data_IF_925647460202
#
_entry.id   IF_925647460202
#
_cell.length_a   1.000
_cell.length_b   1.000
_cell.length_c   1.000
_cell.angle_alpha   90.00
_cell.angle_beta   90.00
_cell.angle_gamma   90.00
#
_symmetry.space_group_name_H-M   'P 1'
#
loop_
_entity.id
_entity.type
_entity.pdbx_description
1 polymer ?
#
# COMPACT_ATOMS: atom_id res chain seq x y z
N UNK A 1 17.89 -9.23 19.80
CA UNK A 1 18.59 -8.77 18.43
C UNK A 1 18.79 -7.54 18.27
N UNK A 2 18.96 -6.50 17.77
CA UNK A 2 18.96 -5.09 17.57
C UNK A 2 19.07 -4.89 15.92
N UNK A 3 17.59 -4.62 15.88
CA UNK A 3 17.26 -4.85 14.07
C UNK A 3 17.20 -3.13 14.20
N UNK A 4 17.96 -2.84 12.61
CA UNK A 4 17.33 -1.83 11.62
C UNK A 4 16.84 -2.07 10.45
N UNK A 5 15.21 -1.23 10.60
CA UNK A 5 13.96 -1.11 9.47
C UNK A 5 14.85 -0.05 8.78
N UNK A 6 14.55 0.21 7.37
CA UNK A 6 15.00 1.52 7.36
C UNK A 6 13.66 1.35 5.87
N UNK A 7 13.20 2.62 5.42
CA UNK A 7 12.44 3.36 4.64
C UNK A 7 12.49 4.69 4.35
N UNK A 8 11.91 5.04 2.96
CA UNK A 8 12.18 6.32 2.72
C UNK A 8 11.44 7.42 2.88
N UNK A 9 10.33 7.15 3.86
CA UNK A 9 9.18 7.86 4.00
C UNK A 9 8.37 8.14 5.02
N UNK A 10 8.17 9.09 5.74
CA UNK A 10 7.52 9.09 6.47
C UNK A 10 5.65 9.12 6.52
N UNK A 11 5.19 9.09 4.61
CA UNK A 11 3.74 9.12 4.54
C UNK A 11 3.42 7.96 4.21
N UNK A 12 1.91 7.54 4.45
CA UNK A 12 1.01 6.00 4.41
C UNK A 12 1.37 5.71 3.33
N UNK A 13 2.31 4.92 2.81
CA UNK A 13 2.74 4.44 1.68
C UNK A 13 2.66 2.94 1.69
N UNK A 14 2.30 1.74 0.86
CA UNK A 14 2.07 0.27 1.60
C UNK A 14 3.81 -0.12 2.04
N UNK A 15 4.83 0.08 1.41
CA UNK A 15 6.32 0.10 1.97
C UNK A 15 6.47 0.87 3.36
N UNK A 16 5.97 1.77 4.00
CA UNK A 16 6.04 2.48 5.37
C UNK A 16 4.81 1.83 6.57
N UNK A 17 3.69 1.38 5.38
CA UNK A 17 3.10 0.78 6.48
C UNK A 17 3.06 -0.72 6.74
N UNK A 18 4.11 -1.54 5.83
CA UNK A 18 4.62 -2.42 6.01
C UNK A 18 5.98 -2.63 7.14
N UNK A 19 6.60 -1.53 7.29
CA UNK A 19 7.84 -1.17 7.88
C UNK A 19 7.28 -0.99 9.13
N UNK A 20 5.87 -0.32 9.72
CA UNK A 20 5.74 0.35 11.04
C UNK A 20 5.42 -0.97 11.48
N UNK A 21 4.12 -1.51 11.13
CA UNK A 21 3.28 -2.46 11.89
C UNK A 21 4.61 -4.26 11.99
N UNK A 22 5.77 -4.55 11.23
CA UNK A 22 6.21 -5.13 11.13
C UNK A 22 7.56 -4.63 12.28
N UNK A 23 7.84 -3.52 12.61
CA UNK A 23 8.47 -3.24 13.16
C UNK A 23 7.58 -3.17 14.86
N UNK A 24 6.53 -3.04 15.35
CA UNK A 24 5.87 -2.95 15.95
C UNK A 24 5.42 -4.49 16.79
N UNK A 25 5.17 -5.07 15.54
CA UNK A 25 5.26 -6.76 15.69
C UNK A 25 6.82 -7.56 16.44
N UNK A 26 7.77 -7.33 15.53
CA UNK A 26 8.97 -7.52 15.87
C UNK A 26 9.51 -6.87 17.33
N UNK A 27 9.09 -5.50 18.28
CA UNK A 27 9.31 -5.14 19.23
C UNK A 27 8.16 -5.94 20.20
N UNK A 28 6.69 -6.43 20.03
CA UNK A 28 6.44 -6.58 20.87
C UNK A 28 6.78 -8.78 20.99
N UNK A 29 7.28 -8.52 19.86
CA UNK A 29 8.64 -10.28 20.31
C UNK A 29 9.77 -10.29 20.95
N UNK A 30 9.97 -9.14 21.47
CA UNK A 30 11.17 -8.96 22.80
C UNK A 30 12.12 -8.56 21.97
N UNK A 31 12.19 -8.05 20.52
CA UNK A 31 13.21 -7.48 19.62
C UNK A 31 14.02 -6.04 19.96
N UNK A 32 14.98 -5.84 19.52
CA UNK A 32 15.42 -4.40 19.83
C UNK A 32 15.31 -3.26 18.66
N UNK A 33 14.17 -2.77 18.40
CA UNK A 33 13.94 -2.79 16.95
C UNK A 33 14.44 -1.07 16.40
N UNK A 34 14.80 -0.47 15.68
CA UNK A 34 14.95 1.03 15.40
C UNK A 34 14.76 1.12 13.81
N UNK A 35 13.41 2.04 13.30
CA UNK A 35 13.32 2.49 12.33
C UNK A 35 13.48 3.67 11.89
N UNK A 36 14.40 3.61 11.02
CA UNK A 36 15.34 5.06 10.07
C UNK A 36 14.17 5.19 9.37
N UNK A 37 14.40 6.56 8.75
CA UNK A 37 13.19 7.37 7.85
C UNK A 37 14.01 8.65 7.67
N UNK A 38 13.83 8.94 6.16
CA UNK A 38 13.98 10.78 6.10
C UNK A 38 12.39 11.61 6.31
N UNK A 39 12.67 12.57 7.16
CA UNK A 39 11.75 13.52 7.41
C UNK A 39 11.66 14.48 6.45
N UNK A 40 10.96 14.25 5.21
CA UNK A 40 10.42 14.78 4.20
C UNK A 40 9.59 16.69 4.34
N UNK A 41 9.56 17.75 3.63
CA UNK A 41 9.08 18.28 4.36
C UNK A 41 8.91 19.07 5.58
N UNK A 42 10.17 18.76 6.61
CA UNK A 42 10.10 18.90 8.23
C UNK A 42 8.77 18.20 8.59
N UNK A 43 8.52 16.68 8.04
CA UNK A 43 8.24 15.82 9.25
C UNK A 43 9.29 15.46 10.16
N UNK A 44 8.47 15.67 11.46
CA UNK A 44 9.05 14.92 12.70
C UNK A 44 8.70 13.18 13.09
N UNK A 45 8.01 12.94 12.37
CA UNK A 45 7.25 11.53 12.49
C UNK A 45 6.56 11.08 11.50
N UNK A 46 5.57 9.51 11.51
CA UNK A 46 5.25 9.04 10.75
C UNK A 46 3.37 9.65 10.83
N UNK A 47 3.05 9.18 9.62
CA UNK A 47 1.27 9.59 9.30
C UNK A 47 0.78 8.74 10.90
N UNK A 48 1.08 7.90 11.68
CA UNK A 48 0.20 7.55 13.08
C UNK A 48 1.08 7.72 14.19
N UNK A 49 0.96 7.51 15.33
CA UNK A 49 1.71 7.14 16.30
C UNK A 49 2.37 5.48 16.27
N UNK A 50 3.44 5.56 16.75
CA UNK A 50 4.10 4.13 16.72
C UNK A 50 4.45 3.58 18.11
N UNK A 51 4.02 2.05 18.59
CA UNK A 51 4.45 1.88 19.18
C UNK A 51 6.26 2.25 20.43
N UNK A 52 6.06 2.50 21.69
CA UNK A 52 7.05 3.78 22.27
C UNK A 52 8.34 2.41 22.14
N UNK A 53 7.78 1.46 22.36
CA UNK A 53 9.25 0.10 21.84
C UNK A 53 10.07 0.38 21.30
N UNK A 54 9.06 0.70 19.64
CA UNK A 54 10.19 0.78 18.47
C UNK A 54 10.93 2.65 18.71
N UNK A 55 11.87 2.02 18.58
CA UNK A 55 12.95 3.62 17.78
C UNK A 55 13.04 4.13 16.81
N UNK A 56 12.27 5.39 16.82
CA UNK A 56 12.35 6.26 15.43
C UNK A 56 13.74 7.03 15.66
N UNK A 57 13.98 7.09 14.51
CA UNK A 57 15.29 8.06 13.62
C UNK A 57 14.74 8.62 12.84
N UNK A 58 14.48 9.81 12.57
CA UNK A 58 13.74 10.37 11.48
C UNK A 58 14.81 11.75 11.00
N UNK A 59 15.67 11.00 10.25
CA UNK A 59 16.41 12.18 9.41
C UNK A 59 16.16 12.89 8.86
N UNK A 60 16.78 14.18 9.04
CA UNK A 60 16.08 15.52 8.43
C UNK A 60 16.24 15.74 7.29
N UNK A 61 15.42 15.68 5.95
CA UNK A 61 15.49 15.60 4.56
C UNK A 61 14.74 16.99 3.79
N UNK A 62 14.92 18.64 3.84
CA UNK A 62 14.59 19.60 3.74
C UNK A 62 14.48 19.38 2.25
N UNK A 63 13.12 20.17 1.66
CA UNK A 63 12.41 20.06 -0.03
C UNK A 63 13.92 21.09 -0.76
N UNK A 64 14.18 20.19 -1.54
CA UNK A 64 14.94 20.59 -2.40
C UNK A 64 14.34 21.82 -2.98
N UNK A 65 15.16 21.68 -4.19
CA UNK A 65 15.09 23.46 -4.95
C UNK A 65 13.73 23.60 -5.62
N UNK A 66 12.67 24.70 -6.42
CA UNK A 66 11.56 24.07 -7.25
C UNK A 66 12.48 23.31 -9.01
N UNK A 67 13.52 23.67 -8.76
CA UNK A 67 13.70 22.59 -10.14
C UNK A 67 14.46 21.05 -9.91
N UNK A 68 14.18 20.74 -8.79
CA UNK A 68 14.81 18.98 -8.58
C UNK A 68 13.62 18.19 -9.00
N UNK A 69 14.43 17.34 -9.66
CA UNK A 69 13.87 16.70 -10.70
C UNK A 69 13.44 15.10 -9.70
N UNK A 70 12.46 14.34 -10.41
CA UNK A 70 12.65 12.97 -9.03
C UNK A 70 13.73 12.10 -8.85
N UNK A 71 14.47 12.11 -9.99
CA UNK A 71 15.63 11.21 -10.23
C UNK A 71 16.69 11.95 -8.91
N UNK A 72 16.92 13.06 -9.08
CA UNK A 72 17.87 14.01 -8.23
C UNK A 72 17.43 13.69 -6.98
N UNK A 73 16.36 14.28 -6.76
CA UNK A 73 15.18 13.33 -5.05
C UNK A 73 15.56 12.02 -4.81
N UNK A 74 15.73 11.20 -5.42
CA UNK A 74 15.95 9.66 -5.15
C UNK A 74 17.34 9.58 -4.79
N UNK A 75 18.30 10.09 -5.78
CA UNK A 75 20.34 10.00 -5.45
C UNK A 75 20.01 10.78 -4.16
N UNK A 76 20.02 11.98 -4.11
CA UNK A 76 19.94 12.98 -2.51
C UNK A 76 19.45 12.05 -1.77
N UNK A 77 18.32 11.58 -1.63
CA UNK A 77 17.42 10.62 -0.57
C UNK A 77 18.56 9.21 0.37
N UNK A 78 18.70 9.08 -1.15
CA UNK A 78 19.96 7.67 -0.82
C UNK A 78 21.32 8.31 -0.05
N UNK A 79 21.93 9.50 -0.72
CA UNK A 79 23.60 10.34 -0.29
C UNK A 79 22.46 10.67 1.36
N UNK A 80 22.01 11.08 1.44
CA UNK A 80 21.49 12.14 3.05
C UNK A 80 21.30 10.90 4.37
N UNK A 81 20.37 9.40 3.76
CA UNK A 81 20.06 8.01 4.67
C UNK A 81 21.55 7.26 4.53
N UNK A 82 22.51 7.07 3.79
CA UNK A 82 23.60 6.78 3.93
C UNK A 82 24.43 7.69 4.88
N UNK A 83 24.45 8.90 4.73
CA UNK A 83 25.84 9.80 5.41
C UNK A 83 25.16 9.42 7.25
N UNK A 84 23.67 9.77 7.31
CA UNK A 84 22.90 9.43 8.58
C UNK A 84 22.96 8.24 9.39
N UNK A 85 23.20 7.20 8.60
CA UNK A 85 23.01 5.75 8.99
C UNK A 85 24.21 4.72 9.69
N UNK A 86 24.40 4.27 10.57
CA UNK A 86 25.28 3.30 11.21
C UNK A 86 24.87 1.79 11.36
N UNK A 87 25.32 1.82 10.39
CA UNK A 87 25.30 -0.10 10.18
C UNK A 87 25.53 -0.68 11.08
N UNK A 88 26.84 -0.47 11.91
CA UNK A 88 27.54 -1.65 12.60
C UNK A 88 27.16 -1.36 14.07
N UNK A 89 26.25 -1.03 14.38
CA UNK A 89 24.98 -0.56 15.86
C UNK A 89 23.80 -2.21 15.73
N UNK A 90 23.21 -2.46 14.91
CA UNK A 90 22.68 -3.19 14.29
C UNK A 90 23.36 -5.03 14.18
N UNK A 91 22.29 -6.19 14.74
CA UNK A 91 22.53 -7.07 14.44
C UNK A 91 22.15 -7.83 13.05
N UNK A 92 21.10 -7.05 12.63
CA UNK A 92 20.13 -6.85 11.46
C UNK A 92 19.91 -5.51 10.92
N UNK A 93 20.47 -5.14 9.48
CA UNK A 93 19.97 -4.56 9.24
C UNK A 93 18.81 -4.88 7.48
N UNK A 94 17.58 -4.32 7.58
CA UNK A 94 16.94 -4.59 6.71
C UNK A 94 15.65 -3.36 6.04
N UNK A 95 16.06 -3.20 4.95
CA UNK A 95 15.87 -2.01 3.76
C UNK A 95 14.51 -2.65 3.41
N UNK A 96 13.71 -1.88 3.29
CA UNK A 96 11.88 -1.76 2.95
C UNK A 96 11.93 -1.57 1.35
N UNK A 97 12.83 -0.55 0.58
CA UNK A 97 12.53 -0.12 -0.78
C UNK A 97 13.77 0.24 -0.95
N UNK A 98 14.01 0.66 -2.67
CA UNK A 98 14.93 0.76 -3.58
C UNK A 98 16.18 1.96 -2.62
N UNK A 99 15.56 2.95 -2.13
CA UNK A 99 16.70 4.30 -1.76
C UNK A 99 17.05 3.97 -0.01
N UNK A 100 16.11 2.82 0.49
CA UNK A 100 16.57 2.25 1.49
C UNK A 100 18.08 1.32 1.71
N UNK A 101 17.92 0.57 0.34
CA UNK A 101 18.45 -0.78 0.25
C UNK A 101 19.94 0.04 -0.46
N UNK A 102 20.45 0.66 -1.03
CA UNK A 102 21.06 1.76 -1.69
C UNK A 102 21.96 2.20 -0.57
N UNK A 103 21.33 2.67 -0.08
CA UNK A 103 21.69 3.85 1.37
C UNK A 103 22.09 2.64 2.32
N UNK A 104 21.85 1.61 2.63
CA UNK A 104 22.30 0.80 3.51
C UNK A 104 23.43 0.02 3.03
N UNK A 105 23.18 0.02 1.89
CA UNK A 105 24.32 -1.07 1.57
C UNK A 105 24.46 -2.52 1.82
N UNK A 106 25.25 -3.37 2.50
CA UNK A 106 25.44 -4.11 3.20
C UNK A 106 23.62 -4.75 4.13
N UNK A 107 22.86 -5.40 3.10
CA UNK A 107 21.55 -5.57 3.91
C UNK A 107 20.56 -6.55 3.40
N UNK A 108 19.86 -6.95 4.32
CA UNK A 108 18.45 -8.15 4.06
C UNK A 108 17.74 -6.67 3.26
N UNK A 109 16.86 -7.15 1.87
CA UNK A 109 15.76 -6.34 1.78
C UNK A 109 14.37 -6.99 1.27
N UNK A 110 13.09 -6.22 1.86
CA UNK A 110 11.75 -6.88 1.04
C UNK A 110 11.53 -6.19 0.13
N UNK A 111 11.42 -7.19 -0.98
CA UNK A 111 10.73 -6.06 -2.38
C UNK A 111 9.17 -6.67 -2.25
N UNK A 112 8.63 -5.32 -1.97
CA UNK A 112 7.09 -4.99 -2.46
C UNK A 112 6.44 -5.04 -3.61
N UNK A 113 7.09 -4.59 -4.70
CA UNK A 113 6.89 -4.86 -5.65
C UNK A 113 8.39 -4.37 -7.05
N UNK A 114 8.31 -4.87 -7.93
CA UNK A 114 8.94 -4.09 -8.55
C UNK A 114 8.69 -2.87 -9.70
N UNK A 115 9.62 -2.24 -9.57
CA UNK A 115 9.29 -0.72 -10.27
C UNK A 115 10.54 -0.74 -11.91
N UNK A 116 9.80 0.03 -12.79
CA UNK A 116 10.78 -0.03 -14.20
C UNK A 116 11.23 1.80 -14.37
N UNK A 117 12.23 1.85 -14.49
CA UNK A 117 13.27 3.06 -14.43
C UNK A 117 13.64 3.21 -16.26
N UNK A 118 13.20 4.06 -16.66
CA UNK A 118 13.95 4.31 -17.91
C UNK A 118 15.26 5.32 -18.11
N UNK A 119 15.41 6.12 -16.96
CA UNK A 119 16.60 6.86 -16.24
C UNK A 119 17.72 6.05 -15.99
N UNK A 120 18.70 5.93 -17.01
CA UNK A 120 19.91 4.95 -16.54
C UNK A 120 20.20 4.89 -14.91
N UNK A 121 20.65 5.97 -14.41
CA UNK A 121 20.69 6.44 -12.98
C UNK A 121 19.95 5.81 -12.26
N UNK A 122 18.56 5.68 -12.35
CA UNK A 122 17.69 5.19 -11.64
C UNK A 122 17.66 3.59 -12.22
N UNK A 123 17.11 3.31 -13.21
CA UNK A 123 17.62 1.72 -14.02
C UNK A 123 18.54 1.22 -12.48
N UNK A 124 20.51 1.93 -12.64
CA UNK A 124 21.51 1.27 -12.31
C UNK A 124 21.01 1.59 -10.35
N UNK A 125 20.36 2.31 -9.67
CA UNK A 125 19.82 2.14 -8.01
C UNK A 125 18.95 1.02 -8.54
N UNK A 126 17.59 0.74 -9.19
CA UNK A 126 16.98 -0.24 -8.98
C UNK A 126 18.03 -1.88 -8.78
N UNK A 127 18.45 -1.97 -9.96
CA UNK A 127 19.51 -2.94 -10.34
C UNK A 127 20.29 -3.59 -8.86
N UNK A 128 21.28 -2.22 -8.56
CA UNK A 128 22.11 -2.18 -7.29
C UNK A 128 21.05 -2.94 -5.79
N UNK A 129 19.98 -2.09 -5.92
CA UNK A 129 19.25 -2.54 -4.43
C UNK A 129 18.58 -3.80 -4.60
N UNK A 130 18.50 -4.73 -6.45
CA UNK A 130 18.30 -6.05 -6.05
C UNK A 130 19.50 -7.06 -5.32
N UNK A 131 20.75 -6.77 -6.43
CA UNK A 131 21.77 -7.44 -6.67
C UNK A 131 22.43 -7.58 -5.30
N UNK A 132 22.74 -6.20 -4.54
CA UNK A 132 23.63 -5.90 -3.56
C UNK A 132 23.43 -6.23 -2.56
N UNK A 133 21.96 -6.65 -1.56
CA UNK A 133 21.52 -7.23 -0.71
C UNK A 133 21.86 -8.55 -0.28
N UNK A 134 22.53 -8.92 0.96
CA UNK A 134 23.15 -10.19 1.30
C UNK A 134 21.54 -11.21 0.98
N UNK A 135 20.60 -11.42 1.40
CA UNK A 135 19.13 -11.74 0.94
C UNK A 135 18.08 -10.73 0.60
N UNK A 136 17.32 -11.90 -0.26
CA UNK A 136 16.14 -11.08 -0.44
C UNK A 136 14.92 -11.60 0.19
N UNK A 137 13.71 -10.95 0.95
CA UNK A 137 12.65 -11.07 0.85
C UNK A 137 11.73 -10.81 0.25
N UNK A 138 10.77 -11.89 -0.58
CA UNK A 138 9.21 -10.82 -1.58
C UNK A 138 7.54 -11.13 -0.75
N UNK A 139 7.15 -10.22 -0.69
CA UNK A 139 5.72 -10.47 -0.04
C UNK A 139 4.89 -11.25 -0.55
N UNK A 140 4.74 -11.99 -1.65
CA UNK A 140 4.76 -12.66 -2.77
C UNK A 140 5.01 -13.94 -3.58
N UNK A 141 4.45 -14.71 -3.72
CA UNK A 141 5.30 -15.92 -4.53
C UNK A 141 5.58 -14.98 -5.76
N UNK A 142 4.44 -14.67 -6.79
CA UNK A 142 4.44 -13.78 -7.96
C UNK A 142 5.63 -12.91 -7.69
N UNK A 143 5.96 -12.36 -6.79
CA UNK A 143 6.82 -11.14 -6.86
C UNK A 143 8.50 -12.24 -6.87
N UNK A 144 8.55 -13.12 -6.37
CA UNK A 144 9.46 -14.27 -5.86
C UNK A 144 10.11 -14.18 -7.54
N UNK A 145 9.22 -15.14 -7.99
CA UNK A 145 9.30 -15.56 -9.84
C UNK A 145 9.46 -14.27 -10.26
N UNK A 146 9.22 -13.41 -10.58
CA UNK A 146 9.65 -11.93 -10.89
C UNK A 146 11.45 -12.28 -10.78
N UNK A 147 11.50 -12.03 -9.14
CA UNK A 147 13.09 -11.88 -9.19
C UNK A 147 13.79 -12.74 -9.66
N UNK A 148 13.11 -13.80 -9.82
CA UNK A 148 13.76 -15.08 -9.76
C UNK A 148 14.04 -15.46 -11.39
N UNK A 149 12.57 -14.90 -12.28
CA UNK A 149 13.41 -14.62 -13.57
C UNK A 149 14.26 -13.13 -14.63
N UNK A 150 13.99 -12.33 -13.48
CA UNK A 150 14.65 -11.13 -13.92
C UNK A 150 16.23 -11.53 -13.72
N UNK A 151 16.88 -11.51 -12.25
CA UNK A 151 18.28 -11.87 -11.64
C UNK A 151 18.30 -13.01 -11.63
N UNK A 152 17.80 -14.37 -11.36
CA UNK A 152 18.23 -15.90 -10.89
C UNK A 152 18.37 -15.98 -9.19
N UNK A 153 18.01 -15.18 -8.78
CA UNK A 153 17.71 -14.56 -7.22
C UNK A 153 16.43 -15.67 -6.34
N UNK A 154 17.16 -16.84 -5.88
CA UNK A 154 15.75 -17.51 -4.70
C UNK A 154 15.56 -16.37 -3.67
N UNK A 155 14.94 -15.66 -3.33
CA UNK A 155 14.06 -15.32 -2.65
C UNK A 155 13.30 -15.82 -1.38
N UNK A 156 13.21 -15.55 -0.06
CA UNK A 156 12.53 -15.84 0.83
C UNK A 156 11.08 -15.27 0.65
N UNK A 157 9.67 -16.32 0.96
CA UNK A 157 8.54 -15.70 0.34
C UNK A 157 7.69 -15.32 1.63
N UNK A 158 7.73 -14.08 2.22
CA UNK A 158 6.98 -13.55 2.96
C UNK A 158 6.24 -12.71 3.53
N UNK A 159 4.63 -13.00 3.21
CA UNK A 159 3.19 -12.53 2.94
C UNK A 159 3.24 -11.14 3.84
N UNK A 160 2.92 -10.14 4.13
CA UNK A 160 2.45 -9.09 5.14
C UNK A 160 0.92 -9.36 5.54
N UNK A 161 1.67 -8.78 6.87
CA UNK A 161 0.46 -9.01 8.01
C UNK A 161 -0.86 -7.85 7.29
N UNK A 162 -1.83 -8.59 8.34
CA UNK A 162 -3.05 -7.35 8.33
C UNK A 162 -3.36 -6.71 9.39
N UNK A 163 -3.66 -5.46 9.87
CA UNK A 163 -4.64 -5.45 10.95
C UNK A 163 -6.10 -5.63 10.95
N UNK A 164 -6.80 -7.02 10.89
CA UNK A 164 -7.56 -7.42 10.62
C UNK A 164 -8.68 -6.87 11.56
N UNK A 165 -8.10 -7.08 12.96
CA UNK A 165 -8.72 -6.79 14.29
C UNK A 165 -9.67 -5.47 14.07
N UNK A 166 -8.76 -4.52 13.66
CA UNK A 166 -9.10 -2.93 13.65
C UNK A 166 -10.09 -3.11 12.92
N UNK A 167 -10.02 -3.35 11.14
CA UNK A 167 -10.92 -3.07 10.22
C UNK A 167 -12.21 -3.93 10.47
N UNK A 168 -12.10 -4.92 11.28
CA UNK A 168 -13.18 -6.00 11.59
C UNK A 168 -13.85 -5.01 13.10
N UNK A 169 -13.47 -4.74 13.80
CA UNK A 169 -13.98 -3.42 14.72
C UNK A 169 -15.03 -2.80 14.20
N UNK A 170 -13.92 -1.96 13.49
CA UNK A 170 -15.13 -0.84 12.19
C UNK A 170 -16.25 -1.03 11.64
N UNK A 171 -16.28 -2.35 11.00
CA UNK A 171 -17.61 -3.12 10.53
C UNK A 171 -18.56 -3.99 12.30
N UNK A 172 -18.02 -3.53 13.05
CA UNK A 172 -18.72 -4.21 14.34
C UNK A 172 -20.35 -3.52 14.57
N UNK A 173 -21.09 -4.32 15.49
CA UNK A 173 -22.12 -3.20 15.51
C UNK A 173 -22.41 -2.93 17.25
N UNK A 174 -21.17 -2.27 17.36
CA UNK A 174 -20.76 -1.14 18.16
C UNK A 174 -21.46 0.27 18.33
N UNK A 175 -22.23 0.92 19.37
CA UNK A 175 -22.66 2.37 18.69
C UNK A 175 -21.95 3.30 18.20
N UNK A 176 -20.34 3.51 18.72
CA UNK A 176 -19.20 4.00 17.80
C UNK A 176 -19.16 3.87 16.53
N UNK A 177 -18.96 2.84 16.18
CA UNK A 177 -18.92 2.09 15.25
C UNK A 177 -19.88 2.52 14.12
N UNK A 178 -21.34 2.27 14.43
CA UNK A 178 -22.52 2.34 13.43
C UNK A 178 -22.45 3.71 13.42
N UNK A 179 -22.24 4.94 14.31
CA UNK A 179 -21.98 6.13 14.30
C UNK A 179 -21.13 6.72 13.17
N UNK A 180 -19.56 5.89 13.22
CA UNK A 180 -18.27 6.32 12.64
C UNK A 180 -19.04 6.20 11.11
N UNK A 181 -19.71 4.66 10.72
CA UNK A 181 -19.89 4.31 9.12
C UNK A 181 -20.99 4.88 8.73
N UNK A 182 -21.96 5.66 9.62
CA UNK A 182 -23.49 6.69 9.32
C UNK A 182 -23.09 7.97 9.22
N UNK A 183 -21.82 8.83 9.26
CA UNK A 183 -20.95 9.81 9.11
C UNK A 183 -20.93 9.41 7.27
N UNK A 184 -20.36 8.61 7.26
CA UNK A 184 -19.44 8.46 5.56
C UNK A 184 -20.57 8.49 4.98
N UNK A 185 -21.79 7.70 5.31
CA UNK A 185 -22.72 6.92 4.12
C UNK A 185 -23.59 8.33 3.92
N UNK A 186 -23.30 8.92 5.27
CA UNK A 186 -24.58 10.52 5.18
C UNK A 186 -23.96 11.33 4.01
N UNK A 187 -22.74 11.31 4.14
CA UNK A 187 -21.58 12.21 2.94
C UNK A 187 -21.89 11.94 1.94
N UNK A 188 -21.54 10.56 1.60
CA UNK A 188 -21.46 10.03 0.38
C UNK A 188 -22.84 9.26 -0.44
N UNK A 189 -23.24 8.73 -0.08
CA UNK A 189 -24.42 8.04 0.16
C UNK A 189 -24.22 6.29 -0.16
N UNK A 190 -24.03 5.64 -0.91
CA UNK A 190 -23.93 4.28 -1.33
C UNK A 190 -22.60 4.74 -2.25
N UNK A 191 -21.19 4.31 -1.99
CA UNK A 191 -20.32 3.84 -2.75
C UNK A 191 -19.10 3.02 -2.85
N UNK A 192 -18.71 3.47 -3.60
CA UNK A 192 -17.54 1.84 -3.94
C UNK A 192 -16.23 2.85 -3.56
N UNK A 193 -15.31 2.29 -2.45
CA UNK A 193 -13.86 3.09 -2.38
C UNK A 193 -12.85 2.57 -3.43
N UNK A 194 -12.23 3.04 -3.63
CA UNK A 194 -10.51 2.79 -3.89
C UNK A 194 -9.94 3.51 -2.67
N UNK A 195 -8.52 2.78 -2.24
CA UNK A 195 -7.08 3.31 -1.71
C UNK A 195 -6.48 3.53 -2.61
N UNK A 196 -5.73 4.52 -2.56
CA UNK A 196 -4.33 4.87 -3.27
C UNK A 196 -4.46 6.39 -3.98
N UNK A 197 -3.43 6.98 -4.36
CA UNK A 197 -3.35 8.23 -5.59
C UNK A 197 -4.01 7.55 -6.63
N UNK A 198 -3.97 9.23 -7.16
CA UNK A 198 -4.82 9.23 -8.56
C UNK A 198 -3.22 8.95 -9.22
N UNK A 199 -3.05 7.98 -10.39
CA UNK A 199 -1.64 7.52 -10.32
C UNK A 199 -1.80 6.27 -11.50
N UNK A 200 -0.81 6.06 -12.82
CA UNK A 200 -1.10 4.90 -13.66
C UNK A 200 -0.69 3.74 -13.04
N UNK A 201 -0.25 3.35 -11.76
CA UNK A 201 0.13 2.06 -11.01
C UNK A 201 -1.40 1.66 -10.74
N UNK A 202 -1.87 2.72 -10.52
CA UNK A 202 -3.52 1.97 -9.46
C UNK A 202 -4.48 1.86 -10.36
N UNK A 203 -4.22 2.45 -11.45
CA UNK A 203 -5.28 2.32 -12.48
C UNK A 203 -6.46 3.33 -12.56
N UNK A 204 -6.22 4.45 -12.29
CA UNK A 204 -7.33 5.00 -11.59
C UNK A 204 -7.74 5.78 -12.83
N UNK A 205 -7.42 5.88 -14.26
CA UNK A 205 -8.27 5.99 -15.05
C UNK A 205 -9.40 4.59 -15.55
N UNK A 206 -8.69 3.35 -15.81
CA UNK A 206 -9.77 2.40 -15.94
C UNK A 206 -10.52 1.92 -14.62
N UNK A 207 -10.51 2.73 -13.57
CA UNK A 207 -11.34 2.93 -12.51
C UNK A 207 -12.64 3.72 -12.68
N UNK A 208 -12.06 5.15 -13.07
CA UNK A 208 -12.88 5.96 -13.85
C UNK A 208 -13.86 5.84 -14.76
N UNK A 209 -13.40 5.53 -15.94
CA UNK A 209 -14.49 4.02 -16.99
C UNK A 209 -14.86 3.50 -16.25
N UNK A 210 -14.43 2.33 -15.60
CA UNK A 210 -15.47 1.46 -14.74
C UNK A 210 -16.81 2.23 -13.90
N UNK A 211 -16.25 3.05 -13.86
CA UNK A 211 -17.30 3.70 -12.57
C UNK A 211 -18.52 4.67 -13.54
N UNK A 212 -17.99 5.54 -14.47
CA UNK A 212 -18.86 5.84 -15.78
C UNK A 212 -20.14 4.81 -16.48
N UNK A 213 -19.60 3.45 -16.48
CA UNK A 213 -20.06 2.14 -16.95
C UNK A 213 -21.02 1.34 -15.84
N UNK A 214 -20.85 1.47 -14.68
CA UNK A 214 -21.29 1.52 -13.31
C UNK A 214 -22.90 2.45 -13.06
N UNK A 215 -22.45 3.88 -13.60
CA UNK A 215 -23.44 4.47 -13.27
C UNK A 215 -24.64 4.05 -14.04
N UNK A 216 -24.61 3.37 -15.20
CA UNK A 216 -25.90 3.48 -16.12
C UNK A 216 -26.45 2.56 -15.29
N UNK A 217 -26.58 1.79 -14.65
CA UNK A 217 -27.33 1.00 -14.21
C UNK A 217 -27.82 0.90 -12.49
N UNK A 218 -26.42 1.71 -12.17
CA UNK A 218 -26.60 2.44 -10.21
C UNK A 218 -26.45 3.56 -10.30
N UNK A 219 -27.40 4.01 -10.63
CA UNK A 219 -26.96 5.72 -10.43
C UNK A 219 -27.07 6.35 -9.20
N UNK A 220 -27.58 6.06 -8.76
CA UNK A 220 -27.21 6.43 -6.63
C UNK A 220 -25.76 6.01 -6.35
N UNK A 221 -24.96 5.05 -6.98
CA UNK A 221 -23.67 4.71 -6.50
C UNK A 221 -22.51 6.06 -6.57
N UNK A 222 -21.78 6.36 -5.50
CA UNK A 222 -20.54 7.29 -5.91
C UNK A 222 -19.51 6.96 -5.56
N UNK A 223 -18.52 6.59 -6.52
CA UNK A 223 -16.66 6.72 -6.20
C UNK A 223 -16.02 7.43 -5.61
N UNK A 224 -15.54 6.79 -4.21
CA UNK A 224 -14.97 7.71 -3.28
C UNK A 224 -13.38 7.11 -3.56
N UNK A 225 -12.20 7.62 -3.41
CA UNK A 225 -10.75 7.89 -3.90
C UNK A 225 -10.20 8.31 -2.36
N UNK A 226 -9.48 7.44 -2.12
CA UNK A 226 -9.16 7.83 -0.97
C UNK A 226 -7.48 7.99 -0.78
N UNK A 227 -6.50 8.62 -0.95
CA UNK A 227 -5.05 8.20 -0.89
C UNK A 227 -4.48 9.99 -1.46
N UNK A 228 -3.37 9.90 -0.86
CA UNK A 228 -2.69 11.36 -1.41
C UNK A 228 -1.67 10.98 -2.63
N UNK A 229 -0.62 12.26 -2.74
CA UNK A 229 0.58 12.81 -3.74
C UNK A 229 1.61 11.29 -3.40
N UNK A 230 1.82 11.06 -4.54
CA UNK A 230 3.19 10.19 -4.76
C UNK A 230 4.27 10.30 -4.62
N UNK A 231 5.52 9.53 -4.62
CA UNK A 231 6.54 10.16 -4.75
C UNK A 231 7.12 10.50 -6.32
N UNK A 232 6.64 9.82 -7.17
CA UNK A 232 6.61 10.49 -8.85
C UNK A 232 5.94 11.63 -9.30
N UNK A 233 6.38 12.24 -10.06
CA UNK A 233 5.17 13.10 -10.84
C UNK A 233 4.81 12.69 -11.52
N UNK A 234 3.34 12.80 -11.27
CA UNK A 234 1.98 12.41 -12.43
C UNK A 234 0.86 13.27 -12.25
N UNK A 235 1.88 14.97 -12.08
CA UNK A 235 0.55 16.13 -12.87
C UNK A 235 0.49 15.80 -14.21
N UNK A 236 0.69 15.49 -14.90
CA UNK A 236 -0.02 15.09 -16.67
C UNK A 236 -0.98 14.42 -16.43
N UNK A 237 -0.69 13.08 -15.79
CA UNK A 237 -1.75 11.97 -15.47
C UNK A 237 -2.84 12.67 -14.45
N UNK A 238 -2.45 13.12 -13.36
CA UNK A 238 -3.99 13.91 -12.90
C UNK A 238 -4.69 14.81 -13.89
N UNK A 239 -3.75 15.57 -14.47
CA UNK A 239 -4.75 16.30 -15.36
C UNK A 239 -5.64 15.75 -16.31
N UNK A 240 -4.75 15.04 -17.37
CA UNK A 240 -5.19 13.96 -17.77
C UNK A 240 -6.74 13.33 -17.42
N UNK A 241 -6.48 12.76 -15.82
CA UNK A 241 -7.61 12.00 -15.25
C UNK A 241 -8.69 13.35 -14.88
N UNK A 242 -8.56 14.55 -14.21
CA UNK A 242 -9.56 15.10 -14.24
C UNK A 242 -10.09 16.06 -15.37
N UNK A 243 -9.62 16.20 -16.58
CA UNK A 243 -10.43 16.47 -18.04
C UNK A 243 -11.25 15.15 -18.29
N UNK A 244 -10.83 13.94 -18.09
CA UNK A 244 -11.94 12.99 -18.11
C UNK A 244 -12.50 12.51 -17.39
N UNK A 245 -12.30 13.06 -16.27
CA UNK A 245 -13.68 13.13 -15.68
C UNK A 245 -14.71 13.99 -15.46
N UNK A 246 -14.36 15.36 -15.61
CA UNK A 246 -15.24 15.85 -16.18
C UNK A 246 -15.69 16.06 -17.49
N UNK A 247 -15.29 15.08 -19.05
CA UNK A 247 -15.95 14.95 -19.50
C UNK A 247 -16.94 13.59 -20.03
N UNK A 248 -16.69 12.90 -18.69
CA UNK A 248 -17.55 11.98 -18.71
C UNK A 248 -18.66 12.60 -17.44
N UNK A 249 -18.75 13.36 -16.38
CA UNK A 249 -19.83 13.62 -15.30
C UNK A 249 -19.74 15.48 -15.07
N UNK A 250 -19.31 16.15 -16.25
CA UNK A 250 -19.53 17.57 -15.62
C UNK A 250 -21.03 18.22 -15.99
N UNK A 251 -21.81 17.35 -16.71
CA UNK A 251 -23.04 18.11 -17.15
C UNK A 251 -23.92 17.20 -16.04
N UNK A 252 -23.11 16.54 -14.59
CA UNK A 252 -23.79 15.59 -13.29
C UNK A 252 -23.22 15.92 -12.04
N UNK A 253 -22.35 17.33 -11.21
CA UNK A 253 -21.59 17.39 -10.48
C UNK A 253 -21.44 16.92 -9.13
N UNK A 254 -22.83 16.03 -9.12
CA UNK A 254 -23.02 15.40 -8.20
C UNK A 254 -22.39 13.44 -8.59
N UNK A 255 -22.14 13.44 -10.09
CA UNK A 255 -21.47 12.25 -10.16
C UNK A 255 -20.28 12.14 -10.47
N UNK A 256 -19.56 13.49 -9.88
CA UNK A 256 -17.84 13.40 -9.90
C UNK A 256 -17.40 12.79 -8.81
N UNK A 257 -16.35 11.82 -9.26
CA UNK A 257 -15.91 10.97 -8.04
C UNK A 257 -15.36 11.73 -6.77
N UNK A 258 -15.70 11.56 -5.60
CA UNK A 258 -14.97 11.88 -4.31
C UNK A 258 -13.63 12.44 -4.05
N UNK A 259 -12.64 13.40 -4.84
CA UNK A 259 -10.93 12.78 -3.86
C UNK A 259 -10.83 13.03 -3.25
N UNK A 260 -10.72 12.40 -1.87
CA UNK A 260 -10.05 13.09 -0.46
C UNK A 260 -9.12 13.49 0.27
N UNK A 261 -8.20 12.82 -0.97
CA UNK A 261 -6.52 13.05 -0.54
C UNK A 261 -6.31 12.34 0.53
N UNK A 262 -5.36 12.37 1.44
CA UNK A 262 -4.96 11.26 2.55
C UNK A 262 -6.03 11.33 3.69
N UNK A 263 -6.20 10.20 3.88
CA UNK A 263 -7.42 10.21 5.18
C UNK A 263 -6.54 9.78 6.19
N UNK A 264 -7.15 10.70 7.67
CA UNK A 264 -6.22 9.86 9.04
C UNK A 264 -6.44 8.69 9.14
N UNK A 265 -5.18 8.31 9.64
CA UNK A 265 -5.11 6.58 10.01
C UNK A 265 -6.15 6.03 10.80
N UNK A 266 -6.62 6.77 11.59
CA UNK A 266 -7.63 6.62 12.50
C UNK A 266 -9.13 6.40 11.85
N UNK A 267 -9.92 6.92 10.94
CA UNK A 267 -10.94 7.26 9.99
C UNK A 267 -10.42 6.00 9.07
N UNK A 268 -9.68 5.56 8.33
CA UNK A 268 -9.58 4.87 7.00
C UNK A 268 -10.66 3.82 7.58
N UNK A 269 -10.48 3.37 9.03
CA UNK A 269 -11.08 1.56 8.90
C UNK A 269 -12.51 2.12 8.47
N UNK A 270 -13.34 3.40 9.45
CA UNK A 270 -14.96 3.32 9.56
C UNK A 270 -15.00 3.66 8.06
N UNK A 271 -14.38 4.67 7.10
CA UNK A 271 -14.56 4.89 5.91
C UNK A 271 -14.34 3.33 4.73
N UNK A 272 -13.66 2.63 4.83
CA UNK A 272 -13.64 1.71 4.46
C UNK A 272 -14.71 0.46 5.00
N UNK A 273 -15.22 0.30 6.32
CA UNK A 273 -16.01 -0.77 6.63
C UNK A 273 -17.74 -0.05 6.01
N UNK A 274 -17.75 1.42 5.65
CA UNK A 274 -18.95 2.23 5.24
C UNK A 274 -18.64 1.95 3.68
N UNK A 275 -18.30 1.92 2.94
CA UNK A 275 -18.17 1.17 1.24
C UNK A 275 -19.02 0.27 1.19
N UNK A 276 -19.86 0.07 0.24
CA UNK A 276 -20.83 -0.89 -0.05
C UNK A 276 -19.85 -1.90 -1.17
N UNK A 277 -18.82 -1.14 -1.65
CA UNK A 277 -17.98 -2.50 -2.21
C UNK A 277 -16.29 -1.46 -2.20
N UNK A 278 -15.74 -1.71 -2.04
CA UNK A 278 -13.50 -1.98 -2.65
C UNK A 278 -13.57 -2.32 -4.28
N UNK A 279 -13.20 -1.29 -4.38
CA UNK A 279 -11.96 -1.32 -6.07
C UNK A 279 -10.95 -1.09 -6.06
N UNK A 280 -10.17 -2.09 -6.49
CA UNK A 280 -8.52 -2.19 -6.53
C UNK A 280 -8.47 -2.86 -8.00
N UNK A 281 -8.00 -1.36 -8.90
CA UNK A 281 -7.80 -1.41 -10.31
C UNK A 281 -6.57 -1.77 -10.50
N UNK A 282 -5.52 -1.85 -9.56
CA UNK A 282 -4.32 -1.47 -9.31
C UNK A 282 -3.98 -2.14 -10.28
N UNK A 283 -2.65 -2.19 -11.48
CA UNK A 283 -2.17 -2.79 -12.74
C UNK A 283 -0.97 -3.82 -12.12
N UNK A 284 -0.25 -3.06 -11.21
CA UNK A 284 0.97 -3.78 -10.77
C UNK A 284 1.18 -3.71 -8.93
N UNK A 285 1.06 -4.74 -8.68
CA UNK A 285 1.06 -4.93 -7.05
C UNK A 285 1.93 -5.78 -6.51
N UNK A 286 2.08 -5.67 -5.40
CA UNK A 286 3.06 -7.27 -4.93
C UNK A 286 2.16 -7.57 -3.65
N UNK A 287 1.05 -7.60 -3.14
CA UNK A 287 -0.01 -7.82 -2.03
C UNK A 287 -1.08 -7.87 -2.33
N UNK A 288 -1.44 -6.12 -2.02
CA UNK A 288 -2.74 -5.67 -1.78
C UNK A 288 -3.27 -5.31 -0.87
N UNK A 289 -2.53 -4.98 0.45
CA UNK A 289 -2.91 -4.80 1.78
C UNK A 289 -3.82 -4.05 2.02
N UNK A 290 -4.63 -2.70 1.15
CA UNK A 290 -5.58 -2.07 1.44
C UNK A 290 -6.85 -3.00 0.32
N UNK A 291 -6.61 -3.86 -0.73
CA UNK A 291 -8.19 -4.74 -0.83
C UNK A 291 -7.80 -5.95 0.64
N UNK A 292 -6.85 -6.18 1.14
CA UNK A 292 -7.28 -7.17 2.47
C UNK A 292 -7.69 -6.66 3.42
N UNK A 293 -7.23 -5.21 4.06
CA UNK A 293 -8.22 -4.42 4.88
C UNK A 293 -9.54 -4.58 4.31
N UNK A 294 -9.99 -3.85 3.13
CA UNK A 294 -11.60 -4.17 2.65
C UNK A 294 -12.12 -5.53 3.09
N UNK A 295 -11.50 -6.69 2.84
CA UNK A 295 -11.30 -8.10 3.22
C UNK A 295 -11.79 -7.95 4.63
N UNK A 296 -10.99 -7.28 5.07
CA UNK A 296 -10.97 -8.00 7.04
C UNK A 296 -12.27 -6.84 7.48
N UNK A 297 -12.67 -5.73 6.99
CA UNK A 297 -13.60 -5.05 6.78
C UNK A 297 -15.25 -5.88 6.80
N UNK A 298 -15.14 -7.07 5.70
CA UNK A 298 -16.13 -7.31 5.10
C UNK A 298 -17.14 -6.81 4.39
N UNK A 299 -15.91 -5.96 3.54
CA UNK A 299 -16.35 -5.19 2.34
C UNK A 299 -15.95 -5.93 1.07
N UNK A 300 -17.24 -6.45 0.21
CA UNK A 300 -16.83 -7.15 -0.90
C UNK A 300 -15.83 -6.45 -1.84
N UNK A 301 -14.46 -7.47 -2.64
CA UNK A 301 -13.75 -6.88 -3.61
C UNK A 301 -13.59 -7.41 -4.57
N UNK A 302 -13.59 -6.06 -5.81
CA UNK A 302 -13.33 -6.21 -6.72
C UNK A 302 -11.81 -5.69 -7.74
N UNK A 303 -11.01 -7.13 -8.09
CA UNK A 303 -9.64 -6.50 -8.07
C UNK A 303 -9.41 -6.85 -9.46
N UNK A 304 -8.08 -6.07 -9.98
CA UNK A 304 -7.49 -6.70 -11.25
C UNK A 304 -7.05 -8.19 -11.22
N UNK A 305 -7.18 -8.45 -12.62
CA UNK A 305 -6.94 -9.76 -12.87
C UNK A 305 -5.67 -10.11 -12.88
N UNK A 306 -4.58 -10.12 -11.86
CA UNK A 306 -3.12 -10.01 -11.73
C UNK A 306 -2.81 -11.45 -10.76
N UNK A 307 -1.58 -12.22 -11.39
CA UNK A 307 -1.72 -13.58 -10.95
C UNK A 307 -1.10 -13.15 -9.33
N UNK A 308 -0.83 -11.75 -8.97
CA UNK A 308 -0.26 -11.98 -7.23
C UNK A 308 -1.87 -11.61 -6.58
N UNK A 309 -2.24 -11.13 -7.09
CA UNK A 309 -3.91 -10.88 -6.54
C UNK A 309 -4.54 -11.85 -6.95
N UNK A 310 -4.68 -12.71 -7.53
CA UNK A 310 -4.86 -14.35 -7.45
C UNK A 310 -4.87 -14.97 -6.23
N UNK A 311 -3.31 -14.99 -6.12
CA UNK A 311 -2.56 -15.93 -4.91
C UNK A 311 -2.92 -15.23 -3.60
N UNK A 312 -2.66 -13.93 -3.45
CA UNK A 312 -3.27 -13.10 -2.26
C UNK A 312 -5.00 -13.24 -1.99
N UNK A 313 -5.11 -12.91 -2.44
CA UNK A 313 -6.72 -12.73 -2.49
C UNK A 313 -8.13 -14.01 -2.80
N UNK A 314 -7.41 -14.60 -3.86
CA UNK A 314 -8.19 -16.22 -4.26
C UNK A 314 -9.59 -16.21 -4.49
N UNK A 315 -10.35 -16.64 -3.75
CA UNK A 315 -11.36 -17.00 -3.74
C UNK A 315 -12.96 -15.94 -3.21
N UNK A 316 -11.96 -15.48 -2.19
CA UNK A 316 -12.75 -13.69 -1.46
C UNK A 316 -12.75 -12.60 -1.89
N UNK A 317 -12.48 -13.02 -3.55
CA UNK A 317 -12.53 -11.39 -4.79
C UNK A 317 -12.77 -12.02 -5.44
N UNK A 318 -13.51 -10.77 -6.48
CA UNK A 318 -13.99 -10.46 -8.08
C UNK A 318 -12.88 -10.13 -8.79
N UNK A 319 -12.63 -11.11 -10.01
CA UNK A 319 -11.38 -10.13 -11.07
C UNK A 319 -11.71 -9.97 -11.56
N UNK A 320 -11.36 -8.29 -12.60
CA UNK A 320 -11.35 -7.98 -13.53
C UNK A 320 -10.63 -7.54 -14.43
N UNK A 321 -10.20 -7.72 -16.01
CA UNK A 321 -9.19 -7.38 -16.43
C UNK A 321 -9.13 -5.82 -17.57
N UNK A 322 -10.71 -5.42 -17.32
CA UNK A 322 -11.03 -3.81 -18.05
C UNK A 322 -11.79 -3.51 -17.47
N UNK A 323 -12.06 -1.99 -18.27
CA UNK A 323 -13.06 -1.42 -16.85
C UNK A 323 -14.75 -1.62 -17.47
N UNK A 324 -15.35 -2.32 -18.34
CA UNK A 324 -16.49 -3.31 -18.58
C UNK A 324 -16.62 -4.29 -17.47
N UNK A 325 -15.71 -5.20 -17.52
CA UNK A 325 -15.37 -6.51 -16.71
C UNK A 325 -15.62 -5.58 -14.70
N UNK A 326 -14.83 -4.83 -14.74
CA UNK A 326 -14.89 -3.67 -13.44
C UNK A 326 -16.27 -3.73 -13.49
N UNK A 327 -17.11 -3.02 -13.88
CA UNK A 327 -18.64 -2.33 -13.74
C UNK A 327 -18.97 -3.50 -13.43
N UNK A 328 -18.89 -5.09 -14.62
CA UNK A 328 -20.09 -5.63 -14.04
C UNK A 328 -19.45 -6.67 -13.01
N UNK A 329 -18.43 -6.57 -12.61
CA UNK A 329 -18.45 -7.54 -11.38
C UNK A 329 -18.60 -6.38 -9.96
N UNK A 330 -18.24 -5.10 -10.20
CA UNK A 330 -18.99 -4.30 -9.35
C UNK A 330 -20.62 -4.17 -8.98
N UNK A 331 -21.17 -4.47 -10.40
CA UNK A 331 -22.92 -4.52 -10.20
C UNK A 331 -23.15 -5.68 -9.38
N UNK A 332 -22.57 -6.93 -9.83
CA UNK A 332 -22.77 -7.97 -9.12
C UNK A 332 -22.52 -7.88 -7.49
N UNK A 333 -21.53 -7.40 -6.95
CA UNK A 333 -21.26 -7.29 -5.73
C UNK A 333 -22.24 -6.52 -5.01
N UNK A 334 -22.36 -5.30 -5.81
CA UNK A 334 -23.72 -4.69 -4.95
C UNK A 334 -24.62 -5.25 -4.86
N UNK A 335 -25.41 -6.50 -5.91
CA UNK A 335 -26.80 -6.78 -5.54
C UNK A 335 -26.64 -7.71 -4.60
N UNK A 336 -25.47 -8.31 -4.70
CA UNK A 336 -25.08 -9.71 -3.69
C UNK A 336 -24.11 -9.61 -2.35
N UNK A 337 -24.09 -8.56 -1.27
CA UNK A 337 -22.76 -7.70 -1.15
C UNK A 337 -22.48 -9.09 0.16
N UNK A 338 -23.37 -9.96 0.93
CA UNK A 338 -23.06 -10.77 1.27
C UNK A 338 -22.22 -12.11 0.99
N UNK A 339 -22.01 -12.82 -0.04
CA UNK A 339 -21.72 -13.50 -0.46
C UNK A 339 -20.05 -13.72 -0.43
N UNK A 340 -19.24 -13.01 -0.54
CA UNK A 340 -18.10 -12.79 -0.34
C UNK A 340 -17.53 -12.45 1.17
N UNK A 341 -18.22 -11.86 2.04
CA UNK A 341 -18.12 -11.22 3.46
C UNK A 341 -17.41 -11.99 4.41
N UNK A 342 -17.49 -13.77 4.43
CA UNK A 342 -17.53 -14.55 5.63
C UNK A 342 -16.08 -15.13 5.09
N UNK A 343 -15.86 -15.26 3.34
CA UNK A 343 -14.47 -15.68 2.65
C UNK A 343 -13.33 -14.88 3.22
N UNK A 344 -13.99 -13.19 2.78
CA UNK A 344 -12.73 -11.82 2.77
C UNK A 344 -12.34 -12.10 4.50
N UNK A 345 -13.07 -12.08 5.28
CA UNK A 345 -12.97 -12.18 6.58
C UNK A 345 -11.88 -13.20 7.14
N UNK A 346 -12.60 -14.11 6.86
CA UNK A 346 -11.96 -15.44 7.06
C UNK A 346 -10.27 -15.56 6.35
N UNK A 347 -10.34 -15.14 5.48
CA UNK A 347 -8.43 -14.77 4.41
C UNK A 347 -7.82 -13.57 5.15
N UNK A 348 -8.15 -12.54 5.33
CA UNK A 348 -7.49 -11.85 6.02
C UNK A 348 -7.36 -11.50 7.21
N UNK A 349 -7.94 -12.57 8.03
CA UNK A 349 -7.77 -12.92 9.72
C UNK A 349 -6.25 -14.35 9.89
N UNK A 350 -6.04 -14.51 8.67
CA UNK A 350 -4.90 -15.64 8.69
C UNK A 350 -3.56 -15.06 8.09
N UNK A 351 -3.72 -13.62 7.48
CA UNK A 351 -2.59 -12.72 7.29
C UNK A 351 -2.23 -11.76 8.94
N UNK A 352 -1.56 -12.25 9.91
CA UNK A 352 -1.00 -11.37 10.86
C UNK A 352 0.04 -11.02 10.65
N UNK A 353 0.59 -10.01 11.41
CA UNK A 353 1.86 -9.42 11.87
C UNK A 353 2.43 -9.85 12.83
N UNK A 354 2.07 -10.83 13.49
CA UNK A 354 2.98 -11.77 14.47
C UNK A 354 3.30 -12.83 13.63
N UNK A 355 2.77 -13.46 12.97
CA UNK A 355 3.30 -14.61 11.88
C UNK A 355 4.58 -14.39 10.77
N UNK A 356 4.10 -13.05 10.32
CA UNK A 356 5.49 -12.39 9.42
C UNK A 356 6.58 -11.62 10.45
N UNK A 357 6.32 -11.82 11.35
CA UNK A 357 7.70 -11.16 12.33
C UNK A 357 8.12 -12.75 13.13
N UNK A 358 7.66 -13.51 13.00
CA UNK A 358 8.01 -15.08 13.58
C UNK A 358 8.83 -15.45 11.95
N UNK A 359 7.82 -15.35 10.68
CA UNK A 359 8.75 -15.68 9.47
C UNK A 359 10.00 -14.88 9.25
N UNK A 360 10.10 -13.28 9.61
CA UNK A 360 11.31 -12.63 9.29
C UNK A 360 12.28 -12.88 10.62
N UNK A 361 11.92 -13.14 11.70
CA UNK A 361 13.32 -13.82 12.86
C UNK A 361 13.80 -15.33 12.51
N UNK A 362 12.76 -16.45 11.63
CA UNK A 362 13.40 -17.46 11.58
C UNK A 362 14.57 -16.91 9.72
N UNK A 363 14.26 -15.94 9.10
CA UNK A 363 15.26 -15.60 8.21
C UNK A 363 16.03 -14.67 8.80
N UNK A 364 16.10 -14.17 9.77
CA UNK A 364 17.35 -13.12 10.63
C UNK A 364 18.38 -14.39 10.96
N UNK A 365 17.99 -15.34 11.54
CA UNK A 365 18.72 -16.18 12.14
C UNK A 365 19.70 -17.21 11.26
N UNK A 366 19.34 -17.07 10.21
CA UNK A 366 20.30 -17.80 9.23
C UNK A 366 21.03 -16.90 8.50
N UNK A 367 20.64 -15.62 8.59
CA UNK A 367 21.14 -14.64 7.87
C UNK A 367 23.12 -13.83 8.90
N UNK A 368 23.46 -14.72 10.25
CA UNK A 368 23.67 -14.36 11.09
C UNK A 368 25.29 -15.22 10.49
#
# INVERSE_FOLDING_TARGET
MKIALLTYSTKPRGGVVHTLALAEALAAAGQDVTVWTLGRGGDGGFFRPVDPAVRLRVVPFPDGGPAEGVGERILRSIAVLRHAFTPGEYDIVHAQDCISANAAGHCLRTVHHLDHFTTPELAACHERAVTNPFGIICVSRAVADEIAAGWGITAAVIPNGVDAARFALAAGPGRAEREARRRWRERFGRYVLAVGGIEPRKGSLDLLEAYALLRSSEPDVRLVIAGGETLFDYRDYRAAWDARAEALFGGAPEALPAVLGPVPHDALPSLTAAAAAFCFPSVREGFGLAAMEALAAGVPVVTRDLPVLREVLGPASRFAADPAGFAGELRAVLQSPGELRAAGQALAGRYTWQAAAAAHLAVYACSR
#
